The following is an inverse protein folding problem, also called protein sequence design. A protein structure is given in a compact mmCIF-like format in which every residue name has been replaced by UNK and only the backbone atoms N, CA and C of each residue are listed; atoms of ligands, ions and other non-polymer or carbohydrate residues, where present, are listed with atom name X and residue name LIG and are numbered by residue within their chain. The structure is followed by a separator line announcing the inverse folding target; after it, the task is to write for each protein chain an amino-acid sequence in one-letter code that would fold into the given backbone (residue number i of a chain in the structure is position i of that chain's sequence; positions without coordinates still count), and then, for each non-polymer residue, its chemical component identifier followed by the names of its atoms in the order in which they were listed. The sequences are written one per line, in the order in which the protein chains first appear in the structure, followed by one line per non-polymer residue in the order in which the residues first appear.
data_IF_124601299607
#
_entry.id   IF_124601299607
#
_cell.length_a   1.000
_cell.length_b   1.000
_cell.length_c   1.000
_cell.angle_alpha   90.00
_cell.angle_beta   90.00
_cell.angle_gamma   90.00
#
_symmetry.space_group_name_H-M   'P 1'
#
loop_
_entity.id
_entity.type
_entity.pdbx_description
1 polymer ?
#
# COMPACT_ATOMS: atom_id res chain seq x y z
N UNK A 1 -20.95 13.38 8.21
CA UNK A 1 -19.65 13.66 7.58
C UNK A 1 -18.82 12.35 7.59
N UNK A 2 -18.38 12.08 6.13
CA UNK A 2 -17.51 10.58 6.06
C UNK A 2 -16.32 10.41 6.69
N UNK A 3 -16.22 9.89 8.06
CA UNK A 3 -15.30 9.50 8.66
C UNK A 3 -14.09 9.12 7.70
N UNK A 4 -12.79 9.45 7.48
CA UNK A 4 -11.79 9.11 6.59
C UNK A 4 -11.53 8.08 7.56
N UNK A 5 -10.48 7.48 6.84
CA UNK A 5 -9.96 6.57 7.46
C UNK A 5 -9.06 6.42 8.90
N UNK A 6 -9.12 7.46 8.72
CA UNK A 6 -7.76 7.44 10.03
C UNK A 6 -6.32 7.92 9.17
N UNK A 7 -6.11 7.77 7.76
CA UNK A 7 -4.77 8.05 7.09
C UNK A 7 -5.02 8.81 6.02
N UNK A 8 -4.44 10.10 6.08
CA UNK A 8 -4.98 10.95 4.97
C UNK A 8 -4.34 10.82 3.79
N UNK A 9 -3.48 9.63 3.59
CA UNK A 9 -2.77 9.55 2.73
C UNK A 9 -3.92 8.47 1.54
N UNK A 10 -3.49 7.53 2.82
CA UNK A 10 -4.99 6.58 1.59
C UNK A 10 -6.21 7.48 1.06
N UNK A 11 -6.79 8.12 2.23
CA UNK A 11 -8.46 8.69 2.01
C UNK A 11 -7.51 9.19 0.42
N UNK A 12 -6.45 9.88 0.29
CA UNK A 12 -6.07 11.32 -0.88
C UNK A 12 -5.79 9.78 -2.05
N UNK A 13 -5.48 8.78 -1.52
CA UNK A 13 -5.10 7.81 -2.99
C UNK A 13 -6.47 7.20 -3.53
N UNK A 14 -7.51 6.84 -2.42
CA UNK A 14 -8.62 6.36 -2.86
C UNK A 14 -9.19 7.61 -3.74
N UNK A 15 -9.11 8.56 -3.32
CA UNK A 15 -9.85 9.24 -4.47
C UNK A 15 -9.54 9.67 -5.74
N UNK A 16 -7.81 9.27 -5.98
CA UNK A 16 -7.19 8.98 -7.32
C UNK A 16 -7.81 7.98 -8.20
N UNK A 17 -7.99 8.35 -9.19
CA UNK A 17 -8.48 7.39 -10.67
C UNK A 17 -6.97 5.95 -10.39
N UNK A 18 -7.49 4.89 -10.24
CA UNK A 18 -6.71 3.37 -10.28
C UNK A 18 -5.14 3.51 -10.95
N UNK A 19 -4.90 4.71 -12.31
CA UNK A 19 -3.85 4.46 -13.03
C UNK A 19 -2.89 5.39 -12.08
N UNK A 20 -3.47 6.61 -11.37
CA UNK A 20 -2.50 7.53 -10.45
C UNK A 20 -2.89 7.08 -9.31
N UNK A 21 -3.27 6.10 -8.82
CA UNK A 21 -3.07 5.41 -7.82
C UNK A 21 -1.81 4.91 -7.71
N UNK A 22 -1.69 4.02 -9.09
CA UNK A 22 -0.35 3.17 -9.04
C UNK A 22 0.74 3.85 -9.29
N UNK A 23 0.61 4.80 -10.33
CA UNK A 23 1.79 5.95 -10.53
C UNK A 23 2.31 6.27 -9.44
N UNK A 24 1.56 6.86 -8.27
CA UNK A 24 1.70 7.56 -6.76
C UNK A 24 2.49 7.17 -6.00
N UNK A 25 2.23 5.21 -5.80
CA UNK A 25 2.40 4.67 -5.08
C UNK A 25 3.88 3.96 -5.70
N UNK A 26 3.87 3.46 -7.00
CA UNK A 26 4.89 3.22 -7.91
C UNK A 26 6.38 4.33 -7.35
N UNK A 27 5.94 5.41 -7.35
CA UNK A 27 7.32 5.95 -7.30
C UNK A 27 7.75 6.08 -5.34
N UNK A 28 6.86 6.26 -4.77
CA UNK A 28 7.25 5.35 -3.37
C UNK A 28 7.48 4.11 -3.19
N UNK A 29 7.30 2.93 -4.25
CA UNK A 29 8.05 1.75 -3.80
C UNK A 29 9.27 2.17 -4.33
N UNK A 30 10.08 2.30 -4.88
CA UNK A 30 11.37 2.66 -5.43
C UNK A 30 11.95 1.59 -6.31
N UNK A 31 13.45 0.92 -6.63
CA UNK A 31 13.69 -0.15 -6.34
C UNK A 31 13.75 -0.66 -8.34
N UNK A 32 13.59 0.62 -9.20
CA UNK A 32 13.36 0.94 -10.71
C UNK A 32 11.45 -0.44 -10.63
N UNK A 33 10.54 0.23 -9.74
CA UNK A 33 9.29 -0.62 -10.10
C UNK A 33 8.64 0.39 -11.16
N UNK A 34 8.44 0.37 -11.70
CA UNK A 34 7.04 0.67 -12.70
C UNK A 34 5.80 0.45 -12.72
N UNK A 35 5.08 0.80 -11.75
CA UNK A 35 3.52 0.43 -10.88
C UNK A 35 2.88 0.74 -12.18
N UNK A 36 2.32 -1.12 -12.16
CA UNK A 36 1.22 -1.16 -13.43
C UNK A 36 0.05 -1.17 -12.68
N UNK A 37 -0.77 -1.30 -11.48
CA UNK A 37 -1.44 -1.73 -10.53
C UNK A 37 -1.13 -1.15 -9.13
N UNK A 38 -2.25 -0.47 -8.29
CA UNK A 38 -1.99 -0.58 -7.12
C UNK A 38 -3.70 -1.20 -6.45
N UNK A 39 -3.25 -2.08 -5.20
CA UNK A 39 -4.68 -2.05 -5.03
C UNK A 39 -4.92 -2.10 -3.15
N UNK A 40 -5.68 -0.74 -2.84
CA UNK A 40 -6.16 -1.02 -1.33
C UNK A 40 -6.63 -2.28 -0.91
N UNK A 41 -5.46 -2.10 0.27
CA UNK A 41 -6.15 -3.53 1.34
C UNK A 41 -6.78 -3.56 2.41
N UNK A 42 -7.00 -1.84 2.99
CA UNK A 42 -7.26 -1.57 4.00
C UNK A 42 -6.78 -0.69 4.96
N UNK A 43 -7.66 -0.03 6.04
CA UNK A 43 -6.71 0.59 7.40
C UNK A 43 -7.21 -0.50 8.46
N UNK A 44 -5.94 -0.84 9.48
CA UNK A 44 -6.25 -1.20 10.76
C UNK A 44 -6.89 -0.16 11.30
N UNK A 45 -7.90 -0.55 11.69
CA UNK A 45 -9.00 -0.11 13.37
C UNK A 45 -8.80 -0.30 14.36
N UNK A 46 -7.41 -1.17 14.68
CA UNK A 46 -7.48 -1.65 16.21
C UNK A 46 -5.86 -1.67 16.62
N UNK A 47 -5.64 -1.83 17.89
CA UNK A 47 -4.42 -2.21 18.40
C UNK A 47 -3.33 -1.23 17.68
N UNK A 48 -2.02 -2.11 17.94
CA UNK A 48 -0.78 -0.88 18.00
C UNK A 48 -0.65 0.01 16.34
N UNK A 49 -1.60 -1.32 15.22
CA UNK A 49 -1.47 -1.08 13.77
C UNK A 49 -2.65 0.01 13.57
N UNK A 50 -2.89 0.87 14.67
CA UNK A 50 -3.94 1.40 14.58
C UNK A 50 -3.73 2.30 12.92
N UNK A 51 -4.85 3.15 12.58
CA UNK A 51 -4.17 4.33 11.28
C UNK A 51 -3.09 3.46 10.15
N UNK A 52 -2.79 2.56 10.33
CA UNK A 52 -1.50 2.09 9.29
C UNK A 52 -2.36 1.58 8.01
N UNK A 53 -2.44 2.55 6.71
CA UNK A 53 -2.83 1.82 5.87
C UNK A 53 -2.05 0.79 4.68
N UNK A 54 -2.56 -0.14 4.03
CA UNK A 54 -1.94 -1.60 3.30
C UNK A 54 -2.16 -1.31 1.65
N UNK A 55 -1.21 -0.96 1.06
CA UNK A 55 -1.44 -1.35 -0.19
C UNK A 55 -0.44 -2.38 -0.71
N UNK A 56 -0.92 -2.92 -2.16
CA UNK A 56 -0.28 -3.95 -2.97
C UNK A 56 0.49 -3.25 -3.84
N UNK A 57 0.92 -3.04 -4.64
CA UNK A 57 1.54 -2.44 -6.11
C UNK A 57 2.39 -3.78 -6.60
N UNK A 58 1.73 -3.80 -7.78
CA UNK A 58 2.42 -4.52 -8.77
C UNK A 58 3.16 -3.93 -10.20
N UNK A 59 4.38 -4.40 -10.40
CA UNK A 59 5.10 -3.75 -11.33
C UNK A 59 4.93 -4.50 -12.80
N UNK A 60 5.29 -3.87 -14.03
CA UNK A 60 5.56 -4.12 -15.02
C UNK A 60 6.59 -5.32 -15.24
N UNK A 61 7.40 -5.62 -14.36
CA UNK A 61 8.58 -6.53 -14.47
C UNK A 61 7.98 -8.01 -13.43
N UNK A 62 6.46 -8.27 -13.21
CA UNK A 62 6.29 -8.89 -12.35
C UNK A 62 6.48 -8.84 -11.40
N UNK A 63 7.32 -8.00 -10.41
CA UNK A 63 7.37 -7.92 -9.19
C UNK A 63 5.89 -7.33 -8.56
N UNK A 64 6.24 -7.49 -6.94
CA UNK A 64 4.90 -7.08 -6.28
C UNK A 64 5.45 -6.61 -4.87
N UNK A 65 4.99 -5.50 -4.13
CA UNK A 65 5.65 -5.05 -3.23
C UNK A 65 3.87 -4.71 -2.26
N UNK A 66 4.29 -4.67 -1.02
CA UNK A 66 3.51 -4.62 0.36
C UNK A 66 4.20 -3.19 0.45
N UNK A 67 3.02 -1.90 0.63
CA UNK A 67 3.41 -0.45 1.36
C UNK A 67 2.23 -0.29 2.12
N UNK A 68 3.30 -0.13 3.18
CA UNK A 68 2.22 -0.04 4.23
C UNK A 68 2.57 1.31 4.39
N UNK A 69 1.47 2.91 4.80
CA UNK A 69 1.57 4.05 5.20
C UNK A 69 1.17 4.20 6.90
N UNK A 70 1.49 4.97 7.31
CA UNK A 70 1.55 5.18 8.44
C UNK A 70 0.35 6.87 8.11
N UNK A 71 -0.66 7.49 9.40
CA UNK A 71 -1.58 8.41 9.46
C UNK A 71 -0.33 9.93 9.01
N UNK A 72 1.12 9.08 9.86
CA UNK A 72 1.99 10.85 9.43
C UNK A 72 2.92 10.84 8.11
N UNK A 73 2.28 9.97 7.21
CA UNK A 73 2.77 10.00 5.26
C UNK A 73 4.04 9.40 5.40
N UNK A 74 4.80 8.41 6.63
CA UNK A 74 5.68 7.56 6.37
C UNK A 74 5.18 6.29 6.03
N UNK A 75 6.24 5.84 4.85
CA UNK A 75 5.97 4.78 3.83
C UNK A 75 6.93 3.85 4.24
N UNK A 76 6.29 2.20 4.38
CA UNK A 76 7.31 0.92 4.52
C UNK A 76 6.83 0.23 3.05
N UNK A 77 8.00 0.10 2.14
CA UNK A 77 7.80 -0.72 1.19
C UNK A 77 8.63 -2.27 1.35
N UNK A 78 7.98 -3.25 0.83
CA UNK A 78 8.19 -4.64 1.14
C UNK A 78 8.37 -5.42 0.19
N UNK A 79 9.60 -6.33 -0.18
CA UNK A 79 9.36 -7.19 -1.77
C UNK A 79 8.29 -8.44 -1.47
N UNK A 80 7.01 -8.14 -1.86
CA UNK A 80 6.27 -9.52 -1.85
C UNK A 80 7.07 -11.08 -1.56
N UNK A 81 8.38 -11.63 -2.23
CA UNK A 81 8.82 -12.59 -2.43
C UNK A 81 9.75 -12.62 -1.22
N UNK A 82 9.13 -11.17 -0.43
CA UNK A 82 10.69 -11.54 1.09
C UNK A 82 9.40 -12.10 2.08
N UNK A 83 8.47 -11.48 2.11
CA UNK A 83 7.22 -11.71 2.65
C UNK A 83 6.83 -13.66 2.40
N UNK A 84 6.90 -13.61 1.68
CA UNK A 84 6.43 -15.00 0.91
C UNK A 84 6.98 -16.39 1.83
N UNK A 85 8.72 -15.32 0.88
CA UNK A 85 9.74 -16.89 1.92
C UNK A 85 9.79 -16.88 3.37
N UNK A 86 8.97 -15.97 4.08
CA UNK A 86 8.92 -15.95 5.63
C UNK A 86 7.21 -16.50 6.39
N UNK A 87 6.70 -17.05 5.46
CA UNK A 87 5.34 -17.69 5.56
C UNK A 87 4.51 -16.58 5.59
N UNK A 88 4.85 -15.57 5.61
CA UNK A 88 3.73 -13.70 5.35
C UNK A 88 3.40 -13.64 3.96
N UNK A 89 1.84 -13.71 4.04
CA UNK A 89 0.89 -13.14 3.58
C UNK A 89 1.34 -11.51 2.35
N UNK A 90 1.65 -11.46 1.23
CA UNK A 90 1.89 -10.27 0.98
C UNK A 90 0.50 -8.90 0.98
N UNK A 91 -0.28 -10.29 0.16
CA UNK A 91 -1.70 -9.31 -0.13
C UNK A 91 -3.16 -10.54 1.44
N UNK A 92 -3.03 -9.42 2.12
CA UNK A 92 -4.01 -9.55 3.16
C UNK A 92 -5.10 -8.21 3.26
N UNK A 93 -6.35 -8.68 2.97
CA UNK A 93 -7.75 -7.62 3.35
C UNK A 93 -7.41 -7.73 4.61
N UNK A 94 -7.89 -6.27 5.65
CA UNK A 94 -8.11 -6.00 6.62
C UNK A 94 -9.43 -5.85 7.00
#
# INVERSE_FOLDING_TARGET
MAAGSGNPTHDRLLSLPAAEQAKTLGKGVGHGCVAVSAFPMGVTSTGKAKGLAYWSVRCKDGRSFAVQIAPDAQAVVVDCRLLQANGKECFKKF
#
